data_IF_100590440725
#
_entry.id   IF_100590440725
#
_cell.length_a   1.000
_cell.length_b   1.000
_cell.length_c   1.000
_cell.angle_alpha   90.00
_cell.angle_beta   90.00
_cell.angle_gamma   90.00
#
_symmetry.space_group_name_H-M   'P 1'
#
loop_
_entity.id
_entity.type
_entity.pdbx_description
1 polymer ?
#
# COMPACT_ATOMS: atom_id res chain seq x y z
N UNK A 1 6.01 22.50 -18.00
CA UNK A 1 6.80 21.67 -16.85
C UNK A 1 5.46 20.92 -17.05
N UNK A 2 5.71 19.35 -17.44
CA UNK A 2 4.29 18.62 -17.75
C UNK A 2 4.63 17.31 -16.61
N UNK A 3 4.13 17.27 -15.51
CA UNK A 3 4.12 16.45 -15.07
C UNK A 3 3.25 14.69 -15.40
N UNK A 4 4.22 13.83 -15.88
CA UNK A 4 3.48 12.74 -16.87
C UNK A 4 1.87 12.62 -16.23
N UNK A 5 1.19 12.66 -16.69
CA UNK A 5 -0.25 11.77 -16.68
C UNK A 5 0.03 10.68 -16.40
N UNK A 6 0.12 9.99 -15.90
CA UNK A 6 -0.09 8.18 -15.65
C UNK A 6 -1.15 7.96 -16.07
N UNK A 7 -1.61 7.25 -17.21
CA UNK A 7 -2.74 6.90 -17.85
C UNK A 7 -2.54 5.19 -17.65
N UNK A 8 -3.08 4.58 -16.60
CA UNK A 8 -3.07 3.04 -16.45
C UNK A 8 -4.73 2.59 -17.35
N UNK A 9 -4.46 2.95 -18.55
CA UNK A 9 -5.75 2.54 -19.44
C UNK A 9 -5.30 0.92 -19.26
N UNK A 10 -5.88 -0.20 -18.45
CA UNK A 10 -5.88 -1.60 -19.44
C UNK A 10 -6.48 -2.04 -18.04
N UNK A 11 -8.33 -2.58 -17.73
CA UNK A 11 -8.71 -3.08 -18.94
C UNK A 11 -7.96 -4.37 -19.12
N UNK A 12 -8.95 -5.35 -18.73
CA UNK A 12 -8.58 -6.61 -19.05
C UNK A 12 -7.68 -7.58 -17.97
N UNK A 13 -7.75 -8.41 -16.86
CA UNK A 13 -7.69 -9.47 -16.43
C UNK A 13 -7.92 -9.43 -15.15
N UNK A 14 -9.70 -10.23 -15.23
CA UNK A 14 -10.17 -10.53 -14.23
C UNK A 14 -9.31 -12.04 -13.87
N UNK A 15 -8.12 -12.26 -13.07
CA UNK A 15 -7.68 -13.33 -12.65
C UNK A 15 -6.17 -12.88 -12.42
N UNK A 16 -5.82 -11.50 -12.98
CA UNK A 16 -3.82 -11.46 -12.64
C UNK A 16 -3.50 -10.57 -11.26
N UNK A 17 -2.67 -10.61 -10.41
CA UNK A 17 -2.16 -9.91 -9.62
C UNK A 17 -2.33 -8.45 -9.85
N UNK A 18 -2.16 -7.32 -9.30
CA UNK A 18 -2.64 -5.87 -9.39
C UNK A 18 -1.02 -5.50 -9.86
N UNK A 19 -1.06 -4.73 -10.78
CA UNK A 19 0.39 -3.99 -10.41
C UNK A 19 1.25 -3.03 -9.85
N UNK A 20 2.34 -3.28 -9.54
CA UNK A 20 2.93 -2.70 -8.31
C UNK A 20 2.62 -1.49 -8.28
N UNK A 21 2.39 -0.66 -9.28
CA UNK A 21 2.17 1.18 -9.30
C UNK A 21 0.93 1.02 -8.89
N UNK A 22 -0.17 0.33 -9.17
CA UNK A 22 -1.75 0.21 -8.83
C UNK A 22 -1.91 0.16 -7.08
N UNK A 23 -0.89 -0.96 -6.50
CA UNK A 23 -0.85 -1.38 -5.38
C UNK A 23 -0.26 0.10 -4.79
N UNK A 24 0.82 1.04 -5.05
CA UNK A 24 1.35 2.18 -4.66
C UNK A 24 0.45 2.98 -4.22
N UNK A 25 0.23 3.37 -5.51
CA UNK A 25 -1.20 4.43 -5.51
C UNK A 25 -2.66 4.02 -4.52
N UNK A 26 -2.65 2.94 -4.13
CA UNK A 26 -3.98 2.12 -3.29
C UNK A 26 -3.77 2.31 -1.95
N UNK A 27 -2.20 2.44 -1.62
CA UNK A 27 -1.73 2.74 -0.05
C UNK A 27 -1.63 3.69 0.57
N UNK A 28 -0.88 4.72 -0.98
CA UNK A 28 -0.74 5.95 -0.58
C UNK A 28 -2.17 7.11 -0.37
N UNK A 29 -3.30 6.71 -1.47
CA UNK A 29 -4.36 7.57 -1.58
C UNK A 29 -5.09 7.15 -0.03
N UNK A 30 -5.09 5.48 0.57
CA UNK A 30 -5.68 5.30 1.43
C UNK A 30 -5.10 6.48 3.05
N UNK A 31 -4.06 5.80 2.81
CA UNK A 31 -3.07 6.05 4.20
C UNK A 31 -3.21 7.83 3.91
N UNK A 32 -3.60 8.64 3.43
CA UNK A 32 -3.63 9.95 3.18
C UNK A 32 -5.44 10.11 3.54
N UNK A 33 -6.25 9.79 3.20
CA UNK A 33 -7.56 9.74 3.53
C UNK A 33 -7.95 9.26 4.92
N UNK A 34 -7.00 8.71 5.47
CA UNK A 34 -7.04 8.63 6.71
C UNK A 34 -6.25 9.48 7.63
N UNK A 35 -6.73 10.78 7.82
CA UNK A 35 -6.25 11.53 8.76
C UNK A 35 -5.09 11.74 9.93
N UNK A 36 -3.93 11.38 8.93
CA UNK A 36 -3.01 10.92 10.48
C UNK A 36 -3.16 9.48 11.47
N UNK A 37 -3.94 8.78 10.74
CA UNK A 37 -4.26 7.88 11.00
C UNK A 37 -3.67 6.43 10.48
N UNK A 38 -3.78 5.21 10.60
CA UNK A 38 -2.90 4.17 9.61
C UNK A 38 -3.98 3.05 9.38
N UNK A 39 -3.09 2.37 7.69
CA UNK A 39 -4.35 1.83 7.24
C UNK A 39 -4.00 -0.24 7.50
N UNK A 40 -4.66 -1.07 7.40
CA UNK A 40 -4.36 -2.14 7.36
C UNK A 40 -3.96 -2.45 5.94
N UNK A 41 -2.98 -3.37 5.83
CA UNK A 41 -2.52 -3.73 4.35
C UNK A 41 -4.08 -4.57 3.57
N UNK A 42 -4.55 -5.47 4.57
CA UNK A 42 -5.99 -5.48 3.94
C UNK A 42 -6.68 -4.94 3.42
N UNK A 43 -6.83 -3.09 3.66
CA UNK A 43 -7.89 -1.81 2.80
C UNK A 43 -7.34 -1.78 1.82
N UNK A 44 -6.08 -1.81 1.76
CA UNK A 44 -5.65 -1.92 -0.07
C UNK A 44 -5.43 -2.78 -0.79
N UNK A 45 -5.62 -4.30 -0.23
CA UNK A 45 -5.64 -5.16 -0.92
C UNK A 45 -7.32 -5.11 -1.42
N UNK A 46 -8.19 -4.99 -0.46
CA UNK A 46 -9.68 -5.01 -0.58
C UNK A 46 -9.87 -3.83 -2.09
N UNK A 47 -9.52 -2.61 -1.81
CA UNK A 47 -9.65 -1.84 -3.03
C UNK A 47 -9.27 -2.14 -3.86
N UNK A 48 -8.55 -2.79 -4.26
CA UNK A 48 -8.02 -3.33 -5.71
C UNK A 48 -8.59 -4.82 -5.81
N UNK A 49 -8.88 -5.68 -4.97
CA UNK A 49 -8.84 -7.07 -5.71
C UNK A 49 -10.63 -7.39 -5.52
N UNK A 50 -11.05 -6.64 -4.41
CA UNK A 50 -12.74 -6.85 -3.57
C UNK A 50 -12.31 -8.32 -2.56
N UNK A 51 -13.70 -8.70 -1.56
CA UNK A 51 -13.85 -9.19 -1.00
C UNK A 51 -13.56 -10.86 -1.15
N UNK A 52 -13.24 -11.05 -2.34
CA UNK A 52 -13.13 -12.18 -2.84
C UNK A 52 -11.80 -13.06 -2.93
N UNK A 53 -10.81 -11.79 -3.63
CA UNK A 53 -9.70 -12.02 -3.65
C UNK A 53 -8.45 -11.19 -3.31
N UNK A 54 -8.82 -10.47 -2.12
CA UNK A 54 -7.81 -9.36 -1.41
C UNK A 54 -6.66 -9.94 -0.71
N UNK A 55 -7.16 -11.91 -0.53
CA UNK A 55 -5.67 -12.10 -0.05
C UNK A 55 -4.60 -12.58 -0.89
N UNK A 56 -4.78 -12.58 -1.97
CA UNK A 56 -3.76 -13.10 -3.34
C UNK A 56 -3.54 -11.58 -3.39
N UNK A 57 -3.58 -10.88 -2.84
CA UNK A 57 -2.96 -8.93 -3.53
C UNK A 57 -2.34 -9.41 -2.17
N UNK A 58 -2.04 -9.85 -0.64
CA UNK A 58 -1.49 -9.45 0.15
C UNK A 58 0.60 -9.44 0.17
N UNK A 59 0.60 -10.43 -0.67
CA UNK A 59 1.82 -10.50 -0.68
C UNK A 59 2.89 -9.35 -2.02
N UNK A 60 1.87 -8.66 -2.79
CA UNK A 60 2.25 -7.76 -3.58
C UNK A 60 1.94 -6.53 -2.60
N UNK A 61 0.76 -6.40 -1.86
CA UNK A 61 0.41 -4.80 -1.18
C UNK A 61 1.74 -5.00 -0.06
N UNK A 62 2.10 -6.38 0.62
CA UNK A 62 3.56 -6.35 1.84
C UNK A 62 4.85 -5.80 0.66
N UNK A 63 5.30 -6.12 -0.40
CA UNK A 63 5.94 -5.80 -1.10
C UNK A 63 6.40 -4.31 -1.82
N UNK A 64 5.60 -3.60 -1.64
CA UNK A 64 4.83 -2.37 -2.03
C UNK A 64 5.19 -1.66 -1.28
N UNK A 65 4.83 -2.04 -0.03
CA UNK A 65 4.86 -1.27 1.14
C UNK A 65 6.40 -1.60 2.13
N UNK A 66 7.04 -2.21 1.85
CA UNK A 66 8.04 -2.25 1.97
C UNK A 66 8.91 -1.08 1.24
N UNK A 67 8.73 -1.61 0.24
CA UNK A 67 9.63 -0.17 -1.03
C UNK A 67 9.09 0.56 -0.74
N UNK A 68 7.95 1.17 -0.57
CA UNK A 68 7.74 2.69 -0.40
C UNK A 68 8.13 3.14 1.02
N UNK A 69 8.14 2.20 2.09
CA UNK A 69 8.89 2.61 3.42
C UNK A 69 10.25 2.73 3.09
N UNK A 70 11.21 1.69 2.28
CA UNK A 70 12.75 2.06 2.36
C UNK A 70 12.94 3.69 1.67
N UNK A 71 11.81 4.08 0.60
CA UNK A 71 11.67 5.43 0.02
C UNK A 71 11.49 6.60 1.26
N UNK A 72 11.43 5.79 1.82
CA UNK A 72 10.71 7.21 3.04
C UNK A 72 9.03 7.43 2.81
N UNK A 73 8.37 6.99 1.36
CA UNK A 73 7.40 7.65 1.48
C UNK A 73 6.12 6.99 2.61
N UNK A 74 6.59 5.96 2.82
CA UNK A 74 5.78 5.45 3.91
C UNK A 74 6.12 4.78 5.44
N UNK A 75 5.46 4.92 6.14
CA UNK A 75 6.04 4.28 7.47
C UNK A 75 5.12 2.83 7.64
N UNK A 76 5.64 2.14 8.27
CA UNK A 76 5.56 0.73 8.71
C UNK A 76 4.98 0.37 10.42
N UNK A 77 3.97 0.82 10.49
CA UNK A 77 3.69 0.60 12.51
C UNK A 77 3.38 -1.22 12.76
N UNK A 78 3.75 -1.11 13.91
CA UNK A 78 3.46 -2.30 15.00
C UNK A 78 3.24 -2.16 16.23
N UNK A 79 1.67 -2.21 16.56
CA UNK A 79 1.07 -1.76 18.12
C UNK A 79 1.83 -0.42 17.97
N UNK A 80 1.48 0.33 16.93
CA UNK A 80 1.57 1.89 17.35
C UNK A 80 3.18 2.52 17.30
N UNK A 81 4.08 1.46 17.08
CA UNK A 81 5.07 2.04 16.93
C UNK A 81 5.86 2.09 15.67
N UNK A 82 6.41 2.78 15.29
CA UNK A 82 7.10 1.93 13.47
C UNK A 82 8.34 1.83 13.64
N UNK A 83 8.43 0.44 12.84
CA UNK A 83 9.31 -0.50 12.95
C UNK A 83 10.44 -1.03 11.57
N UNK A 84 11.06 -1.74 11.32
CA UNK A 84 11.99 -1.85 10.06
C UNK A 84 11.28 -2.55 9.13
N UNK A 85 11.32 -2.64 8.08
CA UNK A 85 10.52 -2.24 6.86
C UNK A 85 10.72 -3.76 6.39
N UNK A 86 12.17 -4.48 6.46
CA UNK A 86 12.53 -5.80 6.68
C UNK A 86 12.55 -6.83 7.69
N UNK A 87 12.23 -6.60 8.77
CA UNK A 87 11.79 -7.74 10.06
C UNK A 87 10.84 -7.90 10.32
N UNK A 88 9.93 -7.06 9.90
CA UNK A 88 8.41 -7.02 10.63
C UNK A 88 7.59 -8.05 10.35
N UNK A 89 6.65 -8.91 11.27
CA UNK A 89 5.91 -10.45 11.02
C UNK A 89 4.56 -9.54 11.74
N UNK A 90 3.33 -10.80 11.45
CA UNK A 90 2.35 -10.61 11.70
C UNK A 90 1.68 -9.59 11.29
N UNK A 91 1.05 -9.04 12.37
CA UNK A 91 -0.18 -7.84 12.31
C UNK A 91 0.45 -6.41 12.40
N UNK A 92 0.25 -5.82 11.01
CA UNK A 92 0.90 -4.18 10.72
C UNK A 92 0.31 -3.10 10.21
N UNK A 93 0.58 -2.18 10.47
CA UNK A 93 0.29 -1.10 10.10
C UNK A 93 0.58 -0.18 8.84
N UNK A 94 -0.30 0.76 8.09
CA UNK A 94 0.82 1.60 7.71
C UNK A 94 0.40 2.86 7.25
N UNK A 95 1.09 3.64 7.69
CA UNK A 95 0.65 5.59 7.82
C UNK A 95 2.05 6.36 6.83
N UNK A 96 1.05 7.12 6.22
CA UNK A 96 2.01 8.83 6.09
C UNK A 96 3.19 9.18 7.33
N UNK A 97 4.69 9.16 6.73
CA UNK A 97 5.64 9.64 7.48
C UNK A 97 5.31 11.28 7.94
N UNK A 98 4.99 11.06 8.98
CA UNK A 98 5.28 12.24 10.20
C UNK A 98 6.16 12.93 9.53
N UNK A 99 5.98 13.62 9.17
CA UNK A 99 7.02 15.39 9.04
C UNK A 99 6.48 15.88 10.66
N UNK A 100 7.08 15.80 11.23
CA UNK A 100 7.55 16.65 12.68
C UNK A 100 8.23 17.53 12.57
#
# INVERSE_FOLDING_TARGET
MTNAQNPHAAETADTALPAEEDVAQAILTLAAQEAGKTIAPADAALALMGPAQWQRALPAVRRVAVRLALEGRLVIYRKGKPVDPQEFRGVYRLGLPRED
#
